data_IF_235580923037
#
_entry.id   IF_235580923037
#
_cell.length_a   1.000
_cell.length_b   1.000
_cell.length_c   1.000
_cell.angle_alpha   90.00
_cell.angle_beta   90.00
_cell.angle_gamma   90.00
#
_symmetry.space_group_name_H-M   'P 1'
#
loop_
_entity.id
_entity.type
_entity.pdbx_description
1 polymer ?
#
# COMPACT_ATOMS: atom_id res chain seq x y z
N UNK A 1 -23.81 11.35 5.99
CA UNK A 1 -22.27 11.78 5.26
C UNK A 1 -21.56 10.66 4.97
N UNK A 2 -21.60 10.11 3.69
CA UNK A 2 -20.88 8.65 3.54
C UNK A 2 -19.50 8.69 3.16
N UNK A 3 -18.55 8.37 4.49
CA UNK A 3 -17.09 8.35 4.21
C UNK A 3 -16.51 7.46 3.62
N UNK A 4 -17.63 5.96 3.68
CA UNK A 4 -16.78 4.88 3.59
C UNK A 4 -16.66 4.22 2.34
N UNK A 5 -16.65 4.73 1.16
CA UNK A 5 -16.81 4.30 0.08
C UNK A 5 -15.81 4.57 -0.96
N UNK A 6 -14.82 5.80 -0.97
CA UNK A 6 -14.02 5.98 -1.63
C UNK A 6 -12.27 4.90 -0.35
N UNK A 7 -12.74 4.71 0.18
CA UNK A 7 -11.60 3.96 1.40
C UNK A 7 -11.23 2.58 0.75
N UNK A 8 -12.14 1.93 -0.02
CA UNK A 8 -11.93 0.57 -0.80
C UNK A 8 -11.59 0.62 -1.75
N UNK A 9 -11.73 1.95 -2.26
CA UNK A 9 -11.42 2.04 -4.07
C UNK A 9 -10.02 2.08 -4.04
N UNK A 10 -9.66 3.02 -3.21
CA UNK A 10 -7.97 3.23 -3.31
C UNK A 10 -7.07 1.96 -2.95
N UNK A 11 -7.19 1.40 -2.08
CA UNK A 11 -6.53 -0.11 -1.86
C UNK A 11 -6.42 -0.75 -2.92
N UNK A 12 -7.50 -1.40 -3.54
CA UNK A 12 -7.19 -2.01 -4.89
C UNK A 12 -6.21 -1.05 -6.02
N UNK A 13 -7.25 -0.36 -6.35
CA UNK A 13 -5.62 0.69 -7.19
C UNK A 13 -4.27 0.28 -6.55
N UNK A 14 -4.15 1.07 -5.75
CA UNK A 14 -2.67 1.03 -4.73
C UNK A 14 -1.90 -0.88 -4.89
N UNK A 15 -2.77 -1.15 -4.55
CA UNK A 15 -2.40 -3.01 -4.68
C UNK A 15 -1.90 -3.61 -6.19
N UNK A 16 -2.72 -3.41 -7.31
CA UNK A 16 -2.83 -3.22 -8.40
C UNK A 16 -1.79 -2.67 -9.15
N UNK A 17 -1.38 -1.36 -8.43
CA UNK A 17 -0.29 -0.79 -9.26
C UNK A 17 1.02 -1.30 -8.79
N UNK A 18 1.24 -1.43 -6.90
CA UNK A 18 2.55 -2.19 -6.69
C UNK A 18 2.36 -3.44 -7.17
N UNK A 19 1.47 -4.44 -7.66
CA UNK A 19 0.98 -5.48 -7.80
C UNK A 19 1.91 -5.61 -9.39
N UNK A 20 1.85 -4.76 -10.32
CA UNK A 20 1.98 -4.70 -11.34
C UNK A 20 4.34 -3.97 -11.06
N UNK A 21 4.38 -3.38 -10.12
CA UNK A 21 5.67 -2.96 -10.55
C UNK A 21 6.36 -3.99 -9.73
N UNK A 22 5.83 -4.66 -8.67
CA UNK A 22 6.11 -5.60 -7.69
C UNK A 22 6.43 -7.38 -8.58
N UNK A 23 6.06 -6.92 -10.09
CA UNK A 23 5.45 -8.39 -10.53
C UNK A 23 6.69 -9.36 -10.84
N UNK A 24 6.65 -10.74 -10.53
CA UNK A 24 7.68 -11.56 -10.71
C UNK A 24 9.04 -11.14 -10.03
N UNK A 25 8.94 -10.13 -8.90
CA UNK A 25 9.86 -9.83 -7.90
C UNK A 25 8.99 -10.45 -6.40
N UNK A 26 7.98 -10.32 -6.03
CA UNK A 26 7.01 -10.68 -4.94
C UNK A 26 5.94 -10.63 -5.54
N UNK A 27 5.20 -12.03 -4.22
CA UNK A 27 3.85 -12.67 -4.51
C UNK A 27 2.94 -11.83 -4.19
N UNK A 28 1.71 -11.88 -5.01
CA UNK A 28 0.78 -10.70 -5.14
C UNK A 28 -0.28 -10.90 -3.95
N UNK A 29 0.30 -11.92 -2.99
CA UNK A 29 -0.48 -11.97 -1.92
C UNK A 29 0.58 -11.37 -0.95
N UNK A 30 1.94 -11.08 -1.14
CA UNK A 30 2.43 -10.06 0.01
C UNK A 30 2.35 -8.98 -0.29
N UNK A 31 2.12 -8.66 -1.53
CA UNK A 31 1.83 -7.06 -1.75
C UNK A 31 0.46 -6.49 -1.77
N UNK A 32 -0.74 -7.70 -1.14
CA UNK A 32 -1.90 -6.73 -0.86
C UNK A 32 -1.55 -7.14 0.43
N UNK A 33 -1.10 -8.32 1.24
CA UNK A 33 -0.53 -7.92 2.76
C UNK A 33 -0.32 -6.72 3.41
N UNK A 34 1.04 -6.35 2.69
CA UNK A 34 1.39 -5.08 3.30
C UNK A 34 0.83 -3.63 2.90
N UNK A 35 0.06 -3.98 1.22
CA UNK A 35 -1.41 -2.72 1.06
C UNK A 35 -2.13 -2.42 2.25
N UNK A 36 -2.54 -3.96 2.91
CA UNK A 36 -3.48 -3.94 3.68
C UNK A 36 -3.04 -3.51 5.19
N UNK A 37 -1.65 -3.51 5.56
CA UNK A 37 -1.28 -2.92 6.51
C UNK A 37 -0.83 -1.68 6.34
N UNK A 38 -0.48 -0.87 5.62
CA UNK A 38 -0.11 0.33 5.57
C UNK A 38 -1.62 0.95 5.35
N UNK A 39 -2.68 0.37 4.74
CA UNK A 39 -4.34 0.80 5.09
C UNK A 39 -4.37 1.16 6.59
N UNK A 40 -4.07 0.10 7.42
CA UNK A 40 -4.57 0.33 8.73
C UNK A 40 -4.07 0.72 9.43
N UNK A 41 -2.56 1.67 9.12
CA UNK A 41 -1.66 2.38 10.03
C UNK A 41 -2.15 3.66 9.86
N UNK A 42 -2.11 4.05 8.25
CA UNK A 42 -2.70 5.25 8.12
C UNK A 42 -4.28 5.30 8.04
N UNK A 43 -4.75 4.86 8.61
CA UNK A 43 -6.22 4.34 9.03
C UNK A 43 -6.30 5.73 10.18
N UNK A 44 -7.16 6.59 9.83
CA UNK A 44 -7.23 7.49 11.12
C UNK A 44 -6.18 8.33 11.22
N UNK A 45 -5.04 8.77 10.91
CA UNK A 45 -3.79 9.03 10.93
C UNK A 45 -3.66 10.18 10.01
N UNK A 46 -3.73 10.11 8.52
CA UNK A 46 -4.16 11.22 7.78
C UNK A 46 -5.35 11.32 7.06
N UNK A 47 -5.02 12.55 6.50
CA UNK A 47 -5.98 13.27 5.64
C UNK A 47 -6.54 12.48 4.45
N UNK A 48 -7.26 12.29 4.23
CA UNK A 48 -8.20 11.52 2.97
C UNK A 48 -7.31 11.66 1.69
N UNK A 49 -7.21 12.77 1.65
CA UNK A 49 -6.45 13.68 -0.19
C UNK A 49 -5.17 13.03 -0.10
N UNK A 50 -4.23 12.92 0.75
CA UNK A 50 -2.84 11.90 0.73
C UNK A 50 -2.70 10.90 1.49
N UNK A 51 -3.81 10.05 1.43
CA UNK A 51 -3.57 8.62 2.23
C UNK A 51 -3.57 7.98 0.70
N UNK A 52 -3.88 7.66 -0.15
CA UNK A 52 -3.23 7.07 -1.40
C UNK A 52 -1.79 7.22 -1.74
N UNK A 53 -1.42 8.51 -1.72
CA UNK A 53 0.06 8.86 -2.19
C UNK A 53 1.14 7.95 -0.90
N UNK A 54 0.32 8.53 0.35
CA UNK A 54 1.12 7.86 1.69
C UNK A 54 1.04 5.81 1.89
N UNK A 55 -0.04 5.67 1.11
CA UNK A 55 0.12 4.42 1.40
C UNK A 55 0.94 3.67 0.13
N UNK A 56 0.95 4.14 -1.58
CA UNK A 56 1.68 3.51 -2.07
C UNK A 56 2.85 3.96 -1.53
N UNK A 57 3.25 5.33 -1.30
CA UNK A 57 5.22 5.21 -0.42
C UNK A 57 5.30 4.23 0.73
N UNK A 58 4.24 3.78 1.54
CA UNK A 58 4.96 2.98 2.70
C UNK A 58 4.63 1.65 2.22
N UNK A 59 3.91 1.11 1.06
CA UNK A 59 4.06 -0.38 0.88
C UNK A 59 5.22 -0.20 -0.22
N UNK A 60 5.22 0.44 -1.14
CA UNK A 60 6.42 0.17 -1.92
C UNK A 60 7.70 0.56 -0.93
N UNK A 61 8.01 1.46 -0.01
CA UNK A 61 9.08 1.04 0.86
C UNK A 61 9.60 0.05 1.28
N UNK A 62 8.75 -0.15 1.95
CA UNK A 62 8.37 -1.80 2.68
C UNK A 62 8.95 -3.05 1.85
N UNK A 63 7.94 -3.15 0.70
CA UNK A 63 8.62 -3.94 -0.34
C UNK A 63 10.15 -4.09 -0.91
N UNK A 64 10.48 -3.00 -1.05
CA UNK A 64 11.63 -2.44 -1.38
C UNK A 64 12.33 -3.11 -0.59
N UNK A 65 12.47 -2.55 1.16
CA UNK A 65 13.56 -3.48 2.00
C UNK A 65 13.08 -4.77 2.06
N UNK A 66 12.49 -5.49 2.00
CA UNK A 66 12.05 -6.67 1.54
C UNK A 66 12.34 -7.57 0.11
N UNK A 67 12.27 -7.16 -0.75
CA UNK A 67 13.19 -7.21 -2.02
C UNK A 67 14.62 -7.25 -1.98
N UNK A 68 14.95 -5.68 -1.43
CA UNK A 68 16.59 -5.35 -1.11
C UNK A 68 17.37 -5.90 -0.21
N UNK A 69 16.48 -6.75 1.05
CA UNK A 69 17.32 -7.22 2.18
C UNK A 69 18.25 -6.03 3.05
N UNK A 70 17.59 -5.69 4.37
CA UNK A 70 17.82 -4.45 4.67
C UNK A 70 18.93 -5.65 5.38
N UNK A 71 19.57 -4.25 6.42
CA UNK A 71 19.40 -2.75 6.73
C UNK A 71 21.30 -2.06 6.18
N UNK A 72 21.21 -0.70 6.44
CA UNK A 72 22.60 0.24 6.75
C UNK A 72 22.13 1.25 7.64
#
# INVERSE_FOLDING_TARGET
MPVHLERHGGVDRVAGLLGAEFAGVLPPTVVRHEVGVAQRELSGQVPAGAFEELMHRLAAQRLRQRCGGGPL
#
